data_IF_291886781600
#
_entry.id   IF_291886781600
#
_cell.length_a   1.000
_cell.length_b   1.000
_cell.length_c   1.000
_cell.angle_alpha   90.00
_cell.angle_beta   90.00
_cell.angle_gamma   90.00
#
_symmetry.space_group_name_H-M   'P 1'
#
loop_
_entity.id
_entity.type
_entity.pdbx_description
1 polymer ?
#
# COMPACT_ATOMS: atom_id res chain seq x y z
N UNK A 1 18.54 3.11 8.78
CA UNK A 1 18.44 1.11 8.93
C UNK A 1 17.23 1.32 8.36
N UNK A 2 16.96 0.00 7.24
CA UNK A 2 15.77 -0.18 6.54
C UNK A 2 14.77 -1.52 7.39
N UNK A 3 13.47 -0.79 7.19
CA UNK A 3 12.53 -1.67 8.33
C UNK A 3 12.31 -3.03 7.42
N UNK A 4 12.12 -3.99 7.98
CA UNK A 4 11.21 -4.97 7.39
C UNK A 4 10.07 -4.62 7.02
N UNK A 5 9.61 -5.50 5.46
CA UNK A 5 8.34 -5.06 4.94
C UNK A 5 7.47 -6.30 5.59
N UNK A 6 6.46 -5.95 6.33
CA UNK A 6 5.39 -6.71 6.33
C UNK A 6 3.67 -6.53 5.49
N UNK A 7 3.22 -7.46 4.82
CA UNK A 7 1.74 -7.33 4.30
C UNK A 7 1.18 -8.14 5.03
N UNK A 8 -0.02 -7.49 5.16
CA UNK A 8 -1.19 -7.87 5.84
C UNK A 8 -1.60 -8.92 4.89
N UNK A 9 -2.70 -10.38 5.21
CA UNK A 9 -3.19 -11.15 4.24
C UNK A 9 -3.57 -10.42 3.08
N UNK A 10 -4.62 -9.74 3.89
CA UNK A 10 -5.51 -8.92 2.34
C UNK A 10 -5.10 -7.97 1.37
N UNK A 11 -3.65 -7.77 1.91
CA UNK A 11 -3.14 -7.00 1.02
C UNK A 11 -2.42 -8.21 -0.45
N UNK A 12 -2.25 -9.14 -0.27
CA UNK A 12 -2.41 -10.14 -1.74
C UNK A 12 -3.38 -10.37 -2.32
N UNK A 13 -4.96 -10.08 -1.53
CA UNK A 13 -5.72 -10.16 -2.33
C UNK A 13 -6.24 -8.72 -3.24
N UNK A 14 -5.58 -7.55 -2.35
CA UNK A 14 -5.54 -6.24 -3.35
C UNK A 14 -4.69 -6.23 -4.62
N UNK A 15 -3.42 -7.04 -4.46
CA UNK A 15 -2.93 -6.83 -5.58
C UNK A 15 -3.65 -8.21 -6.62
N UNK A 16 -3.62 -9.15 -6.16
CA UNK A 16 -4.19 -9.98 -7.34
C UNK A 16 -5.24 -9.54 -7.65
N UNK A 17 -6.13 -8.86 -7.03
CA UNK A 17 -7.30 -8.26 -8.19
C UNK A 17 -6.92 -7.16 -8.80
N UNK A 18 -5.98 -6.24 -8.56
CA UNK A 18 -5.33 -5.18 -9.12
C UNK A 18 -5.04 -5.77 -10.74
N UNK A 19 -3.89 -7.29 -10.36
CA UNK A 19 -3.20 -7.60 -11.30
C UNK A 19 -4.47 -7.86 -12.34
N UNK A 20 -5.26 -8.71 -12.00
CA UNK A 20 -6.25 -9.60 -12.72
C UNK A 20 -6.79 -8.23 -13.47
N UNK A 21 -7.08 -7.36 -13.21
CA UNK A 21 -7.98 -6.29 -13.81
C UNK A 21 -7.05 -5.48 -15.02
N UNK A 22 -5.60 -5.66 -14.63
CA UNK A 22 -4.44 -4.75 -15.90
C UNK A 22 -4.14 -5.82 -16.70
N UNK A 23 -4.35 -7.58 -16.07
CA UNK A 23 -4.13 -8.42 -17.27
C UNK A 23 -4.91 -8.52 -18.88
N UNK A 24 -6.63 -8.24 -17.90
CA UNK A 24 -7.67 -7.90 -19.19
C UNK A 24 -7.23 -6.60 -20.20
N UNK A 25 -6.37 -5.62 -19.78
CA UNK A 25 -5.79 -4.59 -20.33
C UNK A 25 -4.86 -4.76 -21.48
N UNK A 26 -3.95 -5.56 -20.68
CA UNK A 26 -2.83 -5.45 -21.49
C UNK A 26 -1.51 -6.06 -20.80
N UNK A 27 -0.93 -7.24 -21.62
CA UNK A 27 0.06 -8.09 -20.84
C UNK A 27 0.93 -7.92 -19.94
N UNK A 28 1.76 -6.69 -19.97
CA UNK A 28 2.76 -6.53 -19.29
C UNK A 28 2.60 -5.32 -18.30
N UNK A 29 1.16 -4.87 -18.17
CA UNK A 29 1.21 -3.36 -17.42
C UNK A 29 0.81 -4.22 -15.82
N UNK A 30 0.49 -5.39 -15.81
CA UNK A 30 0.56 -6.00 -14.19
C UNK A 30 1.88 -6.69 -13.32
N UNK A 31 2.76 -7.01 -14.83
CA UNK A 31 4.05 -7.05 -14.35
C UNK A 31 4.43 -5.52 -13.87
N UNK A 32 4.49 -5.02 -14.60
CA UNK A 32 4.69 -2.85 -14.36
C UNK A 32 4.37 -2.81 -12.97
N UNK A 33 3.43 -2.65 -12.80
CA UNK A 33 2.20 -2.37 -11.60
C UNK A 33 3.29 -3.46 -10.40
N UNK A 34 2.97 -4.14 -10.57
CA UNK A 34 3.90 -4.94 -9.33
C UNK A 34 5.32 -4.81 -8.83
N UNK A 35 6.02 -3.82 -10.28
CA UNK A 35 7.12 -3.75 -9.65
C UNK A 35 7.25 -2.36 -9.27
N UNK A 36 6.29 -1.91 -9.56
CA UNK A 36 6.90 -0.53 -8.96
C UNK A 36 6.20 -0.24 -7.49
N UNK A 37 4.80 -1.25 -7.23
CA UNK A 37 4.80 -1.43 -5.72
C UNK A 37 5.90 -1.74 -5.39
N UNK A 38 6.84 -2.95 -5.12
CA UNK A 38 7.93 -3.02 -4.80
C UNK A 38 9.08 -2.22 -4.40
N UNK A 39 9.50 -1.13 -5.71
CA UNK A 39 10.45 -0.11 -5.89
C UNK A 39 9.76 0.35 -4.63
N UNK A 40 8.66 0.91 -4.81
CA UNK A 40 7.65 1.99 -3.76
C UNK A 40 8.16 1.40 -2.22
N UNK A 41 7.28 0.09 -2.54
CA UNK A 41 7.69 -0.40 -0.75
C UNK A 41 9.48 -0.07 -0.01
N UNK A 42 10.43 -0.94 -1.43
CA UNK A 42 12.11 -0.61 -0.77
C UNK A 42 11.98 0.62 -0.69
N UNK A 43 11.79 1.70 -0.93
CA UNK A 43 11.88 3.07 -0.59
C UNK A 43 11.35 3.30 0.09
N UNK A 44 10.04 3.16 1.16
CA UNK A 44 9.54 3.33 2.50
C UNK A 44 10.20 2.67 3.01
N UNK A 45 10.50 1.78 3.30
CA UNK A 45 11.48 1.03 4.17
C UNK A 45 12.59 2.00 4.36
N UNK A 46 13.56 2.42 3.65
CA UNK A 46 14.21 3.08 4.07
C UNK A 46 13.80 4.58 4.63
N UNK A 47 12.88 5.41 3.95
CA UNK A 47 12.67 6.25 4.88
C UNK A 47 10.82 6.54 4.90
N UNK A 48 10.30 5.52 5.86
CA UNK A 48 8.91 4.99 6.31
C UNK A 48 8.31 6.28 6.94
N UNK A 49 9.11 7.68 7.32
CA UNK A 49 8.38 9.16 7.21
C UNK A 49 7.92 9.72 6.27
N UNK A 50 7.90 9.35 4.67
CA UNK A 50 7.81 10.00 3.62
C UNK A 50 6.15 10.05 3.42
N UNK A 51 5.80 9.03 3.80
CA UNK A 51 4.38 9.13 3.34
C UNK A 51 3.49 10.30 3.85
N UNK A 52 2.36 10.73 3.32
CA UNK A 52 1.24 11.41 4.23
C UNK A 52 0.40 11.12 5.27
N UNK A 53 0.56 11.24 6.39
CA UNK A 53 -0.68 10.65 7.22
C UNK A 53 -1.81 10.96 7.29
N UNK A 54 -2.39 10.12 7.76
CA UNK A 54 -4.07 10.19 7.26
C UNK A 54 -4.79 9.45 8.89
N UNK A 55 -5.69 10.88 8.60
CA UNK A 55 -6.64 10.60 10.31
C UNK A 55 -8.06 9.25 10.31
N UNK A 56 -7.01 7.96 9.76
CA UNK A 56 -7.96 6.75 9.87
C UNK A 56 -8.23 6.80 11.01
N UNK A 57 -7.41 6.78 11.73
CA UNK A 57 -7.63 6.00 12.95
C UNK A 57 -7.12 7.52 14.62
N UNK A 58 -7.84 6.94 15.23
CA UNK A 58 -7.43 7.36 16.61
C UNK A 58 -6.99 6.89 17.91
N UNK A 59 -6.35 7.39 18.79
CA UNK A 59 -5.90 6.88 20.13
C UNK A 59 -4.47 6.77 19.79
N UNK A 60 -4.15 5.69 20.61
CA UNK A 60 -2.94 5.13 20.70
C UNK A 60 -2.14 4.22 19.76
N UNK A 61 -3.24 4.20 18.48
CA UNK A 61 -2.28 3.10 17.12
C UNK A 61 -1.13 3.99 16.28
N UNK A 62 -0.44 3.41 16.07
CA UNK A 62 0.65 4.56 15.00
C UNK A 62 -0.54 5.09 14.02
N UNK A 63 -0.20 5.82 13.18
CA UNK A 63 -0.65 6.72 12.15
C UNK A 63 -0.88 6.05 11.19
N UNK A 64 -1.86 5.71 10.42
CA UNK A 64 -1.75 5.35 9.30
C UNK A 64 -1.09 6.46 7.95
N UNK A 65 0.18 6.03 7.31
CA UNK A 65 0.43 6.43 6.35
C UNK A 65 0.13 6.39 4.98
N UNK A 66 -0.18 6.96 3.66
CA UNK A 66 -0.43 7.00 2.63
C UNK A 66 0.96 7.12 1.36
N UNK A 67 0.90 6.12 0.94
CA UNK A 67 1.69 6.59 -0.93
C UNK A 67 1.77 6.29 -1.88
N UNK A 68 1.56 7.25 -3.03
CA UNK A 68 0.99 6.72 -4.48
C UNK A 68 1.91 5.47 -5.11
N UNK A 69 1.42 4.64 -6.01
CA UNK A 69 2.23 4.05 -6.35
C UNK A 69 2.72 4.96 -7.67
N UNK A 70 4.54 4.61 -7.94
CA UNK A 70 4.96 5.45 -8.77
C UNK A 70 4.46 4.81 -10.06
N UNK A 71 3.80 5.64 -11.33
CA UNK A 71 3.61 5.94 -12.44
C UNK A 71 1.73 5.50 -12.26
N UNK A 72 1.09 4.85 -11.49
CA UNK A 72 -0.17 4.54 -10.98
C UNK A 72 -0.55 5.17 -10.08
N UNK A 73 -1.05 7.02 -10.54
CA UNK A 73 -1.16 7.62 -9.53
C UNK A 73 -2.83 7.33 -8.57
N UNK A 74 -3.41 6.52 -9.32
CA UNK A 74 -4.89 6.52 -8.99
C UNK A 74 -4.73 5.40 -7.95
N UNK A 75 -3.64 4.43 -7.73
CA UNK A 75 -3.42 3.37 -6.67
C UNK A 75 -2.63 3.87 -5.30
N UNK A 76 -3.47 3.44 -4.50
CA UNK A 76 -2.81 4.07 -3.09
C UNK A 76 -1.94 2.87 -2.15
N UNK A 77 -0.84 3.00 -1.50
CA UNK A 77 -0.66 2.15 -0.71
C UNK A 77 -0.61 2.71 0.92
N UNK A 78 -1.40 1.98 1.47
CA UNK A 78 -2.08 2.46 3.25
C UNK A 78 -1.19 1.42 4.10
N UNK A 79 -0.04 1.79 4.94
CA UNK A 79 0.67 1.60 5.80
C UNK A 79 1.02 1.98 6.60
N UNK A 80 1.47 1.14 8.02
CA UNK A 80 1.95 1.85 9.10
C UNK A 80 3.21 1.15 9.68
N UNK A 81 3.84 1.86 10.87
CA UNK A 81 5.08 1.60 11.00
C UNK A 81 4.88 0.85 12.38
N UNK A 82 5.50 -0.42 13.26
CA UNK A 82 5.24 -1.17 14.05
C UNK A 82 6.91 -1.42 14.28
N UNK A 83 7.33 -0.80 15.11
CA UNK A 83 8.57 -1.46 15.54
C UNK A 83 9.59 -1.00 14.45
N UNK A 84 10.51 -2.08 13.99
CA UNK A 84 11.21 -2.02 13.16
C UNK A 84 10.59 -2.74 11.59
N UNK A 85 8.84 -2.69 11.91
CA UNK A 85 8.53 -2.86 10.87
C UNK A 85 7.89 -2.02 9.97
N UNK A 86 7.66 -1.95 8.37
CA UNK A 86 6.58 -1.15 7.56
C UNK A 86 5.11 -2.25 7.51
N UNK A 87 4.65 -1.95 8.11
CA UNK A 87 3.31 -2.72 7.80
C UNK A 87 2.27 -2.70 7.03
N UNK A 88 2.09 -3.09 5.55
CA UNK A 88 1.23 -3.03 4.61
C UNK A 88 -0.26 -3.10 4.85
N UNK A 89 -1.23 -2.04 5.11
CA UNK A 89 -2.48 -2.71 5.37
C UNK A 89 -3.46 -2.71 4.49
N UNK A 90 -3.39 -1.95 2.93
CA UNK A 90 -4.06 -1.68 1.94
C UNK A 90 -3.39 -1.33 0.70
N UNK A 91 -3.81 -1.77 -0.55
CA UNK A 91 -3.19 -1.25 -1.78
C UNK A 91 -4.35 -1.01 -3.06
N UNK A 92 -4.59 0.04 -2.57
CA UNK A 92 -6.53 0.15 -3.25
C UNK A 92 -6.33 1.11 -4.04
N UNK A 93 -7.47 1.47 -5.35
CA UNK A 93 -7.82 2.01 -6.13
C UNK A 93 -8.52 3.63 -5.31
N UNK A 94 -7.68 4.76 -5.36
CA UNK A 94 -8.12 5.76 -4.92
C UNK A 94 -9.90 6.29 -4.79
N UNK A 95 -10.75 5.76 -5.76
CA UNK A 95 -11.89 5.56 -5.69
C UNK A 95 -12.66 4.40 -5.06
N UNK A 96 -12.10 3.71 -4.05
CA UNK A 96 -12.76 2.97 -3.26
C UNK A 96 -12.78 3.60 -1.94
N UNK A 97 -13.83 2.82 -0.52
CA UNK A 97 -13.95 3.43 0.22
C UNK A 97 -13.07 3.04 1.39
N UNK A 98 -12.27 3.99 1.45
CA UNK A 98 -10.96 3.37 1.86
C UNK A 98 -11.36 3.38 3.70
N UNK A 99 -11.86 4.40 4.35
CA UNK A 99 -12.26 4.24 5.65
C UNK A 99 -12.53 3.12 5.76
N UNK A 100 -13.75 2.67 5.61
CA UNK A 100 -14.34 1.61 5.60
C UNK A 100 -13.47 0.59 5.15
N UNK A 101 -12.87 -0.01 4.10
CA UNK A 101 -11.65 -1.26 3.89
C UNK A 101 -11.08 -0.78 5.05
N UNK A 102 -9.97 -0.05 5.30
CA UNK A 102 -9.33 -0.10 6.69
C UNK A 102 -9.68 -0.81 7.79
N UNK A 103 -11.02 -0.02 8.20
CA UNK A 103 -11.56 -0.58 9.64
C UNK A 103 -11.73 -1.49 9.81
N UNK A 104 -11.68 -2.53 8.69
CA UNK A 104 -11.93 -3.90 8.62
C UNK A 104 -10.31 -4.94 8.37
N UNK A 105 -9.57 -4.27 8.75
CA UNK A 105 -8.43 -4.69 8.49
C UNK A 105 -7.20 -4.15 9.90
#
# INVERSE_FOLDING_TARGET
>A
MKLRIALRPAVHDDLHGIATYFDDKRSNIADRFIAAVVDALDGLALMPGKGSPKPFRRGQVPPIRSWLVPGFDKYVIYYFINGESLVVLAILHGARDVRKILRNR
#
